data_IF_212841384334
#
_entry.id   IF_212841384334
#
_cell.length_a   1.000
_cell.length_b   1.000
_cell.length_c   1.000
_cell.angle_alpha   90.00
_cell.angle_beta   90.00
_cell.angle_gamma   90.00
#
_symmetry.space_group_name_H-M   'P 1'
#
loop_
_entity.id
_entity.type
_entity.pdbx_description
1 polymer ?
#
# COMPACT_ATOMS: atom_id res chain seq x y z
N UNK A 1 27.49 -2.49 14.06
CA UNK A 1 26.36 -3.46 13.61
C UNK A 1 25.35 -3.08 13.36
N UNK A 2 24.35 -2.68 15.39
CA UNK A 2 23.25 -2.32 15.42
C UNK A 2 22.40 -1.29 15.21
N UNK A 3 23.40 -0.10 14.84
CA UNK A 3 22.26 0.91 14.06
C UNK A 3 22.26 0.42 12.71
N UNK A 4 22.46 -0.13 11.81
CA UNK A 4 22.36 -0.48 10.23
C UNK A 4 20.85 -1.72 10.63
N UNK A 5 21.42 -2.63 11.22
CA UNK A 5 20.11 -3.69 11.29
C UNK A 5 19.11 -2.74 11.89
N UNK A 6 18.78 -1.91 12.70
CA UNK A 6 17.81 -1.08 13.38
C UNK A 6 17.34 -0.55 12.22
N UNK A 7 17.89 0.47 11.30
CA UNK A 7 17.87 1.07 9.86
C UNK A 7 17.20 0.39 8.86
N UNK A 8 17.64 -0.77 8.52
CA UNK A 8 16.81 -1.44 7.63
C UNK A 8 15.70 -2.06 7.99
N UNK A 9 15.23 -2.29 9.34
CA UNK A 9 14.21 -2.57 10.25
C UNK A 9 12.93 -1.87 9.60
N UNK A 10 13.30 -0.07 10.13
CA UNK A 10 12.90 1.18 9.87
C UNK A 10 12.35 1.43 8.85
N UNK A 11 13.37 1.02 7.73
CA UNK A 11 12.51 1.01 6.24
C UNK A 11 11.67 0.22 5.45
N UNK A 12 11.91 -1.06 5.77
CA UNK A 12 11.23 -2.24 5.72
C UNK A 12 9.85 -2.04 6.37
N UNK A 13 9.30 -1.65 7.72
CA UNK A 13 8.02 -0.89 8.12
C UNK A 13 7.23 0.01 7.65
N UNK A 14 8.46 1.15 7.28
CA UNK A 14 8.31 2.56 6.44
C UNK A 14 7.57 1.91 5.02
N UNK A 15 8.11 0.72 4.39
CA UNK A 15 8.58 0.67 2.82
C UNK A 15 6.40 -0.40 3.16
N UNK A 16 6.49 -1.47 3.88
CA UNK A 16 5.40 -2.42 4.23
C UNK A 16 4.42 -1.48 4.44
N UNK A 17 4.25 -0.25 5.17
CA UNK A 17 2.80 0.57 5.90
C UNK A 17 2.95 2.02 4.84
N UNK A 18 3.89 2.23 4.17
CA UNK A 18 3.91 2.83 3.28
C UNK A 18 2.58 4.18 3.09
N UNK A 19 1.33 3.25 2.79
CA UNK A 19 0.24 3.83 2.54
C UNK A 19 -0.42 4.82 4.06
N UNK A 20 -0.34 4.25 5.03
CA UNK A 20 -0.65 5.06 6.62
C UNK A 20 0.71 5.58 6.57
N UNK A 21 1.14 5.61 6.91
CA UNK A 21 2.33 6.47 7.22
C UNK A 21 2.53 7.64 5.89
N UNK A 22 2.31 7.31 4.74
CA UNK A 22 1.86 8.94 4.37
C UNK A 22 0.36 9.80 4.86
N UNK A 23 -0.51 8.92 5.22
CA UNK A 23 -1.43 9.33 5.62
C UNK A 23 -1.25 10.17 7.06
N UNK A 24 -0.18 9.91 8.18
CA UNK A 24 0.05 10.27 8.72
C UNK A 24 0.60 11.42 9.35
N UNK A 25 1.96 11.37 7.96
CA UNK A 25 2.95 12.46 7.63
C UNK A 25 1.97 13.55 6.66
N UNK A 26 0.52 13.40 6.34
CA UNK A 26 0.09 14.45 6.02
C UNK A 26 -0.82 15.03 7.05
N UNK A 27 -1.46 14.22 7.77
CA UNK A 27 -1.88 14.91 9.34
C UNK A 27 -1.36 15.58 10.04
N UNK A 28 -0.06 15.33 10.08
CA UNK A 28 1.24 16.08 11.22
C UNK A 28 1.30 17.30 9.86
N UNK A 29 1.35 16.93 8.62
CA UNK A 29 1.84 18.90 7.84
C UNK A 29 0.58 19.33 8.45
N UNK A 30 -0.94 18.99 8.46
CA UNK A 30 -1.82 19.86 8.22
C UNK A 30 -1.50 20.49 10.27
N UNK A 31 -1.61 19.43 10.92
CA UNK A 31 -1.18 20.18 12.23
C UNK A 31 0.01 21.31 12.40
N UNK A 32 0.56 21.22 11.27
CA UNK A 32 1.99 22.04 11.32
C UNK A 32 1.39 23.46 10.84
N UNK A 33 0.83 23.46 9.42
CA UNK A 33 0.27 24.54 9.06
C UNK A 33 -1.01 25.36 10.29
N UNK A 34 -1.99 24.31 10.51
CA UNK A 34 -3.04 24.84 11.62
C UNK A 34 -2.16 25.58 13.03
N UNK A 35 -0.64 25.52 13.25
CA UNK A 35 -0.17 25.86 14.12
C UNK A 35 0.75 27.34 13.72
N UNK A 36 1.26 27.24 12.87
CA UNK A 36 1.55 28.76 12.01
C UNK A 36 0.45 29.68 11.88
N UNK A 37 -0.63 29.11 11.34
CA UNK A 37 -1.73 30.50 10.74
C UNK A 37 -2.50 30.24 12.09
N UNK A 38 -2.29 30.35 13.38
CA UNK A 38 -2.72 30.16 14.39
C UNK A 38 -2.95 31.55 14.85
N UNK A 39 -1.29 32.10 14.60
CA UNK A 39 -1.37 33.12 15.63
C UNK A 39 -1.73 34.48 14.59
N UNK A 40 -1.19 34.55 13.38
CA UNK A 40 -1.90 35.23 12.20
C UNK A 40 -3.05 35.37 12.21
N UNK A 41 -3.99 34.51 12.54
CA UNK A 41 -5.70 34.16 12.72
C UNK A 41 -6.25 35.34 14.11
N UNK A 42 -5.03 34.66 15.00
CA UNK A 42 -5.87 35.48 16.53
C UNK A 42 -4.68 36.84 16.55
N UNK A 43 -4.02 37.48 15.73
CA UNK A 43 -3.86 38.81 15.59
C UNK A 43 -4.51 40.07 14.75
N UNK A 44 -4.82 39.30 13.73
CA UNK A 44 -5.90 39.91 12.81
C UNK A 44 -6.94 39.92 13.85
N UNK A 45 -8.02 38.62 14.58
CA UNK A 45 -9.15 38.48 15.04
C UNK A 45 -8.75 40.07 15.93
N UNK A 46 -7.80 40.26 16.84
CA UNK A 46 -7.63 41.15 18.36
C UNK A 46 -7.81 42.53 17.42
N UNK A 47 -7.39 42.61 15.95
CA UNK A 47 -7.28 44.23 15.15
C UNK A 47 -8.61 44.58 14.49
N UNK A 48 -9.70 43.51 14.83
CA UNK A 48 -10.95 43.61 14.37
C UNK A 48 -12.08 43.71 15.50
N UNK A 49 -11.41 43.62 16.98
CA UNK A 49 -12.19 44.00 18.38
C UNK A 49 -13.24 42.28 18.08
N UNK A 50 -13.22 41.51 17.61
CA UNK A 50 -13.61 40.19 17.28
C UNK A 50 -13.65 38.91 18.19
N UNK A 51 -13.46 39.17 19.41
CA UNK A 51 -13.14 38.76 20.64
C UNK A 51 -14.06 36.92 20.60
N UNK A 52 -15.83 37.06 20.24
CA UNK A 52 -16.28 36.05 20.03
C UNK A 52 -15.93 34.80 19.27
N UNK A 53 -14.90 35.36 18.32
CA UNK A 53 -14.50 34.17 17.33
C UNK A 53 -12.99 33.56 18.02
N UNK A 54 -12.36 34.64 18.65
CA UNK A 54 -11.20 34.24 19.45
C UNK A 54 -11.09 32.85 20.70
N UNK A 55 -12.55 32.66 21.41
CA UNK A 55 -13.46 31.43 22.29
C UNK A 55 -12.88 30.15 20.84
N UNK A 56 -13.87 30.59 19.87
CA UNK A 56 -13.86 29.50 18.63
C UNK A 56 -12.55 29.04 18.19
N UNK A 57 -12.16 30.37 18.01
CA UNK A 57 -10.61 29.52 17.84
C UNK A 57 -9.69 29.21 18.46
N UNK A 58 -9.42 29.01 20.03
CA UNK A 58 -8.85 28.71 21.00
C UNK A 58 -9.62 26.93 21.05
N UNK A 59 -11.02 26.77 20.81
CA UNK A 59 -11.27 25.31 20.45
C UNK A 59 -11.19 24.76 19.03
N UNK A 60 -10.79 25.12 18.31
CA UNK A 60 -10.94 24.44 17.19
C UNK A 60 -9.16 24.04 16.77
N UNK A 61 -8.33 25.13 17.55
CA UNK A 61 -6.77 24.58 17.77
C UNK A 61 -6.69 23.51 18.68
N UNK A 62 -7.49 22.91 19.80
CA UNK A 62 -7.38 22.14 20.53
C UNK A 62 -8.36 20.59 20.00
N UNK A 63 -9.14 21.01 18.67
CA UNK A 63 -9.99 20.21 18.39
C UNK A 63 -9.24 19.49 17.54
N UNK A 64 -7.96 20.29 16.66
CA UNK A 64 -7.34 19.66 15.29
C UNK A 64 -6.26 18.78 16.37
N UNK A 65 -5.77 19.02 17.23
CA UNK A 65 -4.90 18.31 18.03
C UNK A 65 -4.98 16.94 18.68
N UNK A 66 -6.32 17.06 19.29
CA UNK A 66 -7.19 15.89 19.96
C UNK A 66 -7.87 15.00 18.95
N UNK A 67 -7.98 15.57 17.30
CA UNK A 67 -8.18 14.49 16.20
C UNK A 67 -7.38 13.86 15.49
N UNK A 68 -6.09 14.62 15.46
CA UNK A 68 -4.81 14.29 14.97
C UNK A 68 -3.93 13.19 15.66
N UNK A 69 -4.01 13.22 17.18
CA UNK A 69 -3.91 11.92 18.05
C UNK A 69 -4.88 11.10 17.96
N UNK A 70 -6.24 11.27 17.82
CA UNK A 70 -7.23 9.88 17.88
C UNK A 70 -6.91 9.33 16.75
N UNK A 71 -6.72 10.51 15.75
CA UNK A 71 -6.51 9.53 13.99
C UNK A 71 -5.25 8.84 13.96
N UNK A 72 -3.95 9.60 14.43
CA UNK A 72 -3.01 8.75 14.53
C UNK A 72 -3.29 7.17 15.03
N UNK A 73 -4.24 7.38 16.61
CA UNK A 73 -3.95 6.09 17.18
C UNK A 73 -5.06 5.20 16.80
N UNK A 74 -5.78 5.40 15.97
CA UNK A 74 -7.00 4.63 14.83
C UNK A 74 -6.10 4.32 13.58
N UNK A 75 -5.08 4.79 13.18
CA UNK A 75 -4.53 4.26 12.32
C UNK A 75 -3.24 3.07 12.64
N UNK A 76 -2.83 3.28 14.17
CA UNK A 76 -1.90 2.12 14.72
C UNK A 76 -2.72 0.93 15.07
N UNK A 77 -4.15 1.30 15.86
CA UNK A 77 -4.81 0.67 16.38
C UNK A 77 -5.24 -0.45 15.14
N UNK A 78 -5.74 -0.22 13.72
CA UNK A 78 -5.84 -0.67 12.50
C UNK A 78 -4.94 -1.47 11.70
N UNK A 79 -3.59 -1.05 11.98
CA UNK A 79 -2.48 -2.02 11.81
C UNK A 79 -2.44 -3.62 12.11
N UNK A 80 -3.17 -3.79 13.86
CA UNK A 80 -3.08 -5.25 14.21
C UNK A 80 -3.77 -6.35 13.44
N UNK A 81 -5.43 -4.97 13.29
CA UNK A 81 -6.37 -6.30 12.53
C UNK A 81 -6.37 -6.14 11.37
N UNK A 82 -5.92 -5.88 10.94
CA UNK A 82 -5.49 -6.41 8.81
C UNK A 82 -4.72 -7.48 9.08
N UNK A 83 -3.84 -8.36 10.02
CA UNK A 83 -2.87 -8.96 8.86
C UNK A 83 -3.88 -10.11 9.14
N UNK A 84 -5.34 -10.46 9.58
CA UNK A 84 -6.02 -12.15 9.36
C UNK A 84 -6.54 -11.58 7.23
N UNK A 85 -6.31 -10.64 6.90
CA UNK A 85 -7.27 -10.25 5.31
C UNK A 85 -5.95 -10.52 4.41
N UNK A 86 -4.89 -10.30 4.51
CA UNK A 86 -4.14 -10.21 3.90
C UNK A 86 -3.18 -11.24 3.23
N UNK A 87 -3.02 -12.21 4.21
CA UNK A 87 -2.61 -13.72 3.66
C UNK A 87 -4.17 -14.65 2.79
N UNK A 88 -5.26 -13.97 2.62
CA UNK A 88 -6.45 -14.89 2.29
C UNK A 88 -6.20 -13.90 0.65
N UNK A 89 -5.86 -12.70 0.27
CA UNK A 89 -5.53 -11.78 -0.79
C UNK A 89 -4.52 -12.65 -1.49
N UNK A 90 -3.14 -12.77 -0.82
CA UNK A 90 -1.88 -13.59 -1.62
C UNK A 90 -2.80 -15.14 -1.99
N UNK A 91 -3.08 -15.77 -1.34
CA UNK A 91 -3.59 -17.25 -1.52
C UNK A 91 -4.66 -17.44 -2.73
N UNK A 92 -5.64 -16.36 -2.97
CA UNK A 92 -6.60 -16.11 -3.75
C UNK A 92 -5.55 -15.40 -5.35
N UNK A 93 -4.25 -15.07 -4.71
CA UNK A 93 -4.02 -14.26 -6.50
C UNK A 93 -3.03 -15.56 -7.62
N UNK A 94 -2.42 -16.01 -6.23
CA UNK A 94 -1.54 -17.24 -6.70
C UNK A 94 -2.49 -18.72 -7.22
N UNK A 95 -3.14 -19.20 -7.28
CA UNK A 95 -4.53 -20.15 -7.16
C UNK A 95 -5.64 -19.40 -8.77
N UNK A 96 -4.91 -17.98 -9.12
CA UNK A 96 -5.74 -17.53 -10.60
C UNK A 96 -4.66 -17.29 -11.57
N UNK A 97 -3.06 -17.91 -11.41
CA UNK A 97 -2.18 -17.77 -12.00
C UNK A 97 -2.12 -19.01 -12.38
N UNK A 98 -2.22 -20.05 -11.60
CA UNK A 98 -2.21 -21.45 -11.91
C UNK A 98 -3.25 -21.70 -12.48
N UNK A 99 -5.04 -21.49 -12.34
CA UNK A 99 -5.73 -21.74 -12.89
C UNK A 99 -5.91 -20.94 -14.80
N UNK A 100 -4.55 -20.14 -14.72
CA UNK A 100 -4.42 -19.66 -16.58
C UNK A 100 -3.42 -20.53 -17.54
N UNK A 101 -2.56 -21.44 -16.22
CA UNK A 101 -2.03 -22.42 -17.38
C UNK A 101 -2.72 -23.85 -17.75
N UNK A 102 -3.73 -24.12 -16.58
CA UNK A 102 -4.73 -25.11 -16.65
C UNK A 102 -5.74 -24.59 -18.39
N UNK A 103 -5.76 -23.69 -18.39
CA UNK A 103 -7.35 -23.25 -19.47
C UNK A 103 -6.53 -22.94 -20.97
N UNK A 104 -5.25 -22.96 -20.91
CA UNK A 104 -4.21 -22.89 -22.42
C UNK A 104 -4.43 -24.64 -22.99
N UNK A 105 -4.30 -25.59 -21.82
CA UNK A 105 -4.16 -27.10 -22.24
C UNK A 105 -5.44 -27.39 -23.16
N UNK A 106 -6.58 -26.69 -23.11
CA UNK A 106 -7.83 -27.17 -23.81
C UNK A 106 -8.04 -26.60 -24.42
N UNK A 107 -7.31 -25.68 -25.46
CA UNK A 107 -6.91 -24.35 -26.63
C UNK A 107 -6.20 -25.14 -27.63
N UNK A 108 -5.61 -26.20 -27.30
CA UNK A 108 -4.67 -27.56 -28.41
C UNK A 108 -5.77 -28.20 -29.06
N UNK A 109 -5.86 -28.23 -30.37
CA UNK A 109 -6.09 -28.96 -31.87
C UNK A 109 -5.42 -30.47 -31.15
N UNK A 110 -6.33 -31.50 -31.39
CA UNK A 110 -5.65 -32.84 -31.38
C UNK A 110 -4.31 -33.00 -31.93
N UNK A 111 -4.12 -32.28 -33.31
CA UNK A 111 -2.59 -32.54 -33.76
C UNK A 111 -1.50 -31.73 -33.33
N UNK A 112 -1.80 -30.69 -32.59
CA UNK A 112 -0.69 -30.02 -31.72
C UNK A 112 -0.55 -30.91 -30.42
N UNK A 113 -1.52 -31.43 -29.72
CA UNK A 113 -1.23 -32.30 -28.74
C UNK A 113 -0.67 -33.52 -28.99
N UNK A 114 -1.05 -34.32 -30.41
CA UNK A 114 -0.20 -35.43 -31.08
C UNK A 114 1.38 -34.66 -31.27
N UNK A 115 1.36 -33.67 -31.41
CA UNK A 115 2.89 -32.96 -31.98
C UNK A 115 3.74 -32.74 -30.71
N UNK A 116 3.45 -32.21 -29.76
CA UNK A 116 4.01 -32.28 -28.18
C UNK A 116 4.09 -33.97 -27.64
N UNK A 117 3.72 -34.88 -27.58
CA UNK A 117 3.52 -36.04 -27.29
C UNK A 117 4.48 -36.95 -28.22
N UNK A 118 4.95 -36.55 -29.11
CA UNK A 118 5.54 -36.94 -30.21
C UNK A 118 7.14 -36.94 -29.84
N UNK A 119 7.97 -38.15 -28.89
CA UNK A 119 9.50 -38.28 -29.02
C UNK A 119 10.15 -38.21 -29.86
N UNK A 120 9.80 -38.66 -30.93
CA UNK A 120 11.24 -38.55 -32.58
C UNK A 120 9.96 -37.85 -33.46
N UNK A 121 10.36 -36.96 -33.67
CA UNK A 121 10.35 -35.71 -34.79
C UNK A 121 11.72 -36.12 -35.89
N UNK A 122 11.21 -37.03 -36.10
CA UNK A 122 12.50 -37.40 -37.43
C UNK A 122 11.74 -37.20 -39.10
N UNK A 123 12.36 -36.01 -39.72
CA UNK A 123 11.74 -35.30 -40.41
C UNK A 123 12.16 -36.80 -42.27
N UNK A 124 11.74 -36.08 -42.79
CA UNK A 124 12.22 -37.42 -44.28
C UNK A 124 13.68 -36.58 -44.55
N UNK A 125 14.13 -35.48 -43.63
CA UNK A 125 15.67 -35.21 -43.93
C UNK A 125 16.53 -36.26 -43.06
N UNK A 126 15.95 -35.82 -41.54
CA UNK A 126 16.78 -36.70 -40.45
C UNK A 126 17.02 -38.26 -40.91
N UNK A 127 16.51 -38.20 -41.57
CA UNK A 127 16.52 -40.01 -42.46
C UNK A 127 17.21 -40.41 -43.18
N UNK A 128 17.37 -39.27 -44.29
CA UNK A 128 18.65 -38.94 -44.99
C UNK A 128 19.78 -39.13 -44.62
N UNK A 129 19.81 -38.26 -43.24
CA UNK A 129 20.90 -37.77 -42.58
C UNK A 129 21.69 -39.01 -41.78
N UNK A 130 20.64 -39.77 -41.78
CA UNK A 130 21.23 -41.05 -40.70
C UNK A 130 21.74 -42.55 -41.47
N UNK A 131 22.04 -42.49 -43.00
CA UNK A 131 22.94 -43.40 -43.85
C UNK A 131 24.18 -42.54 -44.24
#
# INVERSE_FOLDING_TARGET
>A
MFRQVKSAVFWYYLYKFRKRVVIIALLLIVALFANAIYSDVVEYLKLKDKLQYLEIALFSKWFIIIFNIVFSVYLILTLFKNNKKEEKTTIKKDNKKEKKVSNMEDKLSQREQEFLEKKNLKSKADYLLDR
#
